data_IF_699599896088
#
_entry.id   IF_699599896088
#
_cell.length_a   1.000
_cell.length_b   1.000
_cell.length_c   1.000
_cell.angle_alpha   90.00
_cell.angle_beta   90.00
_cell.angle_gamma   90.00
#
_symmetry.space_group_name_H-M   'P 1'
#
loop_
_entity.id
_entity.type
_entity.pdbx_description
1 polymer ?
#
# COMPACT_ATOMS: atom_id res chain seq x y z
N UNK A 1 8.11 -11.65 6.18
CA UNK A 1 8.35 -11.51 8.11
C UNK A 1 7.38 -10.31 8.19
N UNK A 2 7.09 -8.99 7.47
CA UNK A 2 6.71 -7.51 7.52
C UNK A 2 5.25 -8.11 7.32
N UNK A 3 4.34 -8.73 6.12
CA UNK A 3 3.08 -9.19 5.84
C UNK A 3 2.35 -10.01 6.95
N UNK A 4 3.28 -10.93 7.61
CA UNK A 4 2.46 -11.79 8.23
C UNK A 4 2.50 -11.26 9.29
N UNK A 5 3.32 -10.85 10.17
CA UNK A 5 2.64 -9.76 11.29
C UNK A 5 1.65 -8.89 10.74
N UNK A 6 1.46 -8.07 10.24
CA UNK A 6 -0.23 -6.96 9.80
C UNK A 6 -0.81 -8.16 9.13
N UNK A 7 -0.72 -9.37 9.14
CA UNK A 7 -2.06 -10.10 8.76
C UNK A 7 -2.47 -11.06 10.19
N UNK A 8 -1.70 -11.21 11.67
CA UNK A 8 -1.73 -11.36 12.56
C UNK A 8 -2.90 -10.03 13.40
N UNK A 9 -2.47 -9.11 12.84
CA UNK A 9 -2.89 -7.76 13.40
C UNK A 9 -4.27 -7.39 12.76
N UNK A 10 -4.71 -7.95 11.59
CA UNK A 10 -6.12 -8.07 10.95
C UNK A 10 -6.63 -9.12 11.62
N UNK A 11 -5.90 -10.05 11.32
CA UNK A 11 -6.77 -11.29 12.14
C UNK A 11 -7.68 -10.70 13.55
N UNK A 12 -6.64 -9.88 14.48
CA UNK A 12 -7.05 -9.80 16.05
C UNK A 12 -7.62 -8.85 15.68
N UNK A 13 -8.02 -7.47 14.53
CA UNK A 13 -8.73 -6.63 14.92
C UNK A 13 -10.01 -7.39 13.44
N UNK A 14 -10.61 -8.30 13.21
CA UNK A 14 -11.65 -8.85 12.22
C UNK A 14 -11.52 -8.55 11.17
N UNK A 15 -10.62 -7.78 10.62
CA UNK A 15 -10.29 -7.22 9.07
C UNK A 15 -9.93 -7.67 7.85
N UNK A 16 -9.46 -9.18 8.23
CA UNK A 16 -8.44 -9.94 7.31
C UNK A 16 -9.45 -10.04 5.61
N UNK A 17 -10.16 -10.02 5.85
CA UNK A 17 -10.73 -10.33 4.64
C UNK A 17 -11.29 -8.91 3.86
N UNK A 18 -10.97 -7.59 4.55
CA UNK A 18 -10.81 -6.55 3.82
C UNK A 18 -9.81 -6.07 3.33
N UNK A 19 -8.49 -6.16 4.15
CA UNK A 19 -7.63 -5.50 3.72
C UNK A 19 -6.13 -6.73 2.25
N UNK A 20 -5.85 -6.62 1.22
CA UNK A 20 -5.07 -7.71 0.88
C UNK A 20 -3.67 -6.85 1.28
N UNK A 21 -2.72 -7.77 1.76
CA UNK A 21 -1.29 -7.34 1.66
C UNK A 21 -0.33 -8.04 0.80
N UNK A 22 0.57 -7.22 0.46
CA UNK A 22 1.55 -7.38 -1.26
C UNK A 22 2.70 -7.40 -0.74
N UNK A 23 3.93 -8.71 -0.34
CA UNK A 23 4.91 -9.02 -0.45
C UNK A 23 5.63 -8.31 -1.44
N UNK A 24 6.94 -7.01 -0.75
CA UNK A 24 7.46 -6.29 -1.90
C UNK A 24 8.28 -7.51 -2.38
N UNK A 25 8.45 -8.28 -1.93
CA UNK A 25 9.45 -9.28 -3.01
C UNK A 25 8.71 -10.04 -4.39
N UNK A 26 7.70 -10.30 -4.44
CA UNK A 26 6.83 -10.38 -5.37
C UNK A 26 6.62 -9.00 -6.13
N UNK A 27 6.25 -7.91 -5.85
CA UNK A 27 6.00 -6.89 -6.74
C UNK A 27 7.07 -6.24 -7.30
N UNK A 28 8.97 -6.49 -6.86
CA UNK A 28 9.45 -6.47 -7.34
C UNK A 28 10.42 -7.59 -8.18
N UNK A 29 10.23 -8.49 -8.28
CA UNK A 29 11.03 -9.36 -8.80
C UNK A 29 10.38 -9.73 -10.06
N UNK A 30 8.22 -9.72 -10.46
CA UNK A 30 7.64 -9.62 -10.94
C UNK A 30 7.86 -8.50 -12.07
N UNK A 31 7.85 -7.23 -10.80
CA UNK A 31 7.93 -6.01 -11.70
C UNK A 31 8.88 -6.02 -12.60
N UNK A 32 10.14 -6.42 -12.14
CA UNK A 32 11.52 -6.46 -13.09
C UNK A 32 11.33 -7.91 -14.06
N UNK A 33 10.76 -8.67 -14.26
CA UNK A 33 10.61 -9.80 -15.41
C UNK A 33 9.42 -9.98 -15.80
N UNK A 34 8.48 -8.98 -15.87
CA UNK A 34 7.17 -8.64 -16.86
C UNK A 34 6.22 -9.53 -16.28
N UNK A 35 6.59 -10.88 -14.74
CA UNK A 35 5.36 -11.14 -15.19
C UNK A 35 4.44 -10.61 -14.40
N UNK A 36 3.91 -10.34 -14.69
CA UNK A 36 2.57 -9.24 -13.87
C UNK A 36 1.02 -10.24 -13.99
N UNK A 37 1.07 -11.67 -14.51
CA UNK A 37 0.03 -12.08 -14.33
C UNK A 37 -0.55 -12.34 -12.87
N UNK A 38 0.48 -12.30 -11.85
CA UNK A 38 0.19 -12.46 -10.28
C UNK A 38 -0.87 -11.28 -9.63
N UNK A 39 -0.35 -9.93 -10.41
CA UNK A 39 -0.53 -8.72 -9.61
C UNK A 39 -1.62 -8.41 -10.14
N UNK A 40 -2.36 -8.95 -11.37
CA UNK A 40 -3.63 -9.00 -12.40
C UNK A 40 -4.92 -9.80 -11.43
N UNK A 41 -4.05 -10.82 -11.03
CA UNK A 41 -4.93 -11.98 -10.44
C UNK A 41 -5.28 -11.71 -9.49
N UNK A 42 -4.44 -11.12 -8.71
CA UNK A 42 -4.83 -10.82 -7.11
C UNK A 42 -5.49 -10.22 -6.74
N UNK A 43 -5.61 -8.58 -8.12
CA UNK A 43 -6.29 -7.90 -7.85
C UNK A 43 -7.63 -7.74 -8.12
N UNK A 44 -7.58 -8.48 -9.26
CA UNK A 44 -8.63 -8.76 -10.42
C UNK A 44 -10.00 -9.49 -9.59
N UNK A 45 -9.69 -10.66 -9.35
CA UNK A 45 -9.94 -11.75 -8.71
C UNK A 45 -10.06 -11.46 -7.06
N UNK A 46 -9.06 -10.64 -6.20
CA UNK A 46 -9.35 -10.59 -5.02
C UNK A 46 -10.97 -9.77 -4.73
N UNK A 47 -11.13 -9.92 -3.36
CA UNK A 47 -12.29 -9.50 -2.85
C UNK A 47 -12.15 -8.38 -1.65
N UNK A 48 -10.71 -7.85 -1.54
CA UNK A 48 -10.60 -7.10 -0.82
C UNK A 48 -11.05 -4.98 -1.28
N UNK A 49 -11.09 -5.00 -0.43
CA UNK A 49 -11.57 -3.55 -0.19
C UNK A 49 -10.00 -2.38 -0.65
N UNK A 50 -8.90 -3.21 -0.35
CA UNK A 50 -7.75 -2.11 -0.13
C UNK A 50 -6.90 -3.13 0.00
N UNK A 51 -6.29 -2.89 -0.84
CA UNK A 51 -4.47 -3.61 -0.91
C UNK A 51 -3.38 -2.54 -0.78
N UNK A 52 -2.35 -3.11 0.67
CA UNK A 52 -1.71 -2.33 0.59
C UNK A 52 -0.13 -2.58 -0.44
N UNK A 53 0.64 -1.82 -0.71
CA UNK A 53 1.71 -2.27 -1.36
C UNK A 53 2.53 -1.67 -1.01
N UNK A 54 4.05 -2.23 -0.47
CA UNK A 54 4.97 -1.27 0.38
C UNK A 54 5.99 -1.80 -1.34
N UNK A 55 6.85 -0.45 -2.04
CA UNK A 55 7.55 -0.48 -2.91
C UNK A 55 8.48 -0.46 -3.09
N UNK A 56 9.40 -0.29 -3.59
CA UNK A 56 10.93 0.19 -3.73
C UNK A 56 11.33 0.41 -5.21
N UNK A 57 12.18 1.77 -5.61
CA UNK A 57 12.32 1.89 -6.56
C UNK A 57 13.83 2.95 -5.94
N UNK A 58 13.71 4.00 -5.57
CA UNK A 58 15.27 4.49 -4.67
C UNK A 58 14.87 5.09 -3.24
N UNK A 59 14.02 4.33 -3.14
CA UNK A 59 13.55 4.45 -1.16
C UNK A 59 12.29 3.49 -1.16
N UNK A 60 11.84 3.08 -0.06
CA UNK A 60 10.95 2.63 0.48
C UNK A 60 9.47 3.50 0.55
N UNK A 61 7.99 3.21 -0.22
CA UNK A 61 7.35 3.96 -0.63
C UNK A 61 5.92 3.14 -0.46
N UNK A 62 4.51 3.66 -0.20
CA UNK A 62 3.52 2.54 0.04
C UNK A 62 2.93 2.93 -1.19
N UNK A 63 2.25 1.79 -1.75
CA UNK A 63 1.29 2.26 -2.53
C UNK A 63 -0.40 1.34 -2.00
N UNK A 64 -1.53 2.17 -1.73
CA UNK A 64 -3.11 1.49 -1.33
C UNK A 64 -3.64 1.83 -2.16
N UNK A 65 -4.52 0.62 -3.16
CA UNK A 65 -4.83 0.12 -4.32
C UNK A 65 -6.36 -0.26 -3.62
N UNK A 66 -7.58 0.85 -4.18
CA UNK A 66 -8.77 0.19 -3.65
C UNK A 66 -9.78 0.22 -5.13
N UNK A 67 -9.81 -1.29 -5.54
CA UNK A 67 -10.68 -1.33 -6.48
C UNK A 67 -11.74 -0.52 -6.61
N UNK A 68 -12.28 -0.81 -6.01
CA UNK A 68 -14.25 -0.66 -5.24
C UNK A 68 -14.24 1.31 -5.21
N UNK A 69 -13.36 1.68 -5.03
CA UNK A 69 -13.50 3.12 -5.21
C UNK A 69 -12.65 3.63 -6.16
N UNK A 70 -12.12 2.57 -7.22
CA UNK A 70 -11.50 2.93 -8.82
C UNK A 70 -10.39 4.22 -8.17
N UNK A 71 -9.34 4.05 -7.16
CA UNK A 71 -8.20 5.00 -6.44
C UNK A 71 -7.15 4.60 -6.03
N UNK A 72 -5.85 5.12 -6.57
CA UNK A 72 -5.01 4.57 -6.30
C UNK A 72 -4.00 6.19 -5.50
N UNK A 73 -3.62 5.49 -4.24
CA UNK A 73 -2.84 6.39 -3.52
C UNK A 73 -1.56 6.44 -3.25
N UNK A 74 -0.39 7.03 -3.56
CA UNK A 74 0.39 7.24 -3.40
C UNK A 74 1.36 7.36 -2.33
N UNK A 75 2.13 7.23 -0.98
CA UNK A 75 2.36 7.78 -0.26
C UNK A 75 4.29 7.79 -0.22
N UNK A 76 4.50 8.93 -0.37
CA UNK A 76 6.00 9.38 -0.90
C UNK A 76 6.68 9.12 0.83
N UNK A 77 7.52 8.79 0.72
CA UNK A 77 8.68 8.83 2.10
C UNK A 77 9.69 9.91 1.87
N UNK A 78 9.55 9.96 0.80
CA UNK A 78 10.80 10.82 0.46
C UNK A 78 10.57 12.36 0.07
N UNK A 79 9.38 12.75 0.95
CA UNK A 79 8.67 13.83 0.46
C UNK A 79 8.98 14.82 -0.82
N UNK A 80 9.28 13.82 -1.78
CA UNK A 80 9.59 14.17 -3.17
C UNK A 80 8.42 13.56 -3.77
N UNK A 81 7.77 14.09 -4.45
CA UNK A 81 6.21 13.25 -5.07
C UNK A 81 6.87 13.34 -6.60
N UNK A 82 7.48 11.86 -7.18
CA UNK A 82 7.80 11.31 -7.93
C UNK A 82 6.87 10.28 -8.32
N UNK A 83 6.19 10.25 -9.51
CA UNK A 83 5.59 9.41 -10.16
C UNK A 83 6.73 8.05 -10.32
N UNK A 84 5.64 6.85 -10.02
CA UNK A 84 6.26 5.46 -10.66
C UNK A 84 6.59 5.66 -12.26
N UNK A 85 7.41 4.61 -12.74
CA UNK A 85 7.96 4.94 -13.88
C UNK A 85 6.69 4.04 -14.81
N UNK A 86 6.28 4.50 -15.96
CA UNK A 86 5.31 4.78 -16.78
C UNK A 86 4.75 3.38 -16.59
N UNK A 87 5.52 2.63 -16.78
CA UNK A 87 5.17 0.71 -17.39
C UNK A 87 4.29 0.14 -15.88
N UNK A 88 4.51 0.54 -14.86
CA UNK A 88 4.01 0.24 -13.39
C UNK A 88 2.90 0.93 -13.20
N UNK A 89 2.22 1.76 -13.59
CA UNK A 89 1.03 2.70 -13.61
C UNK A 89 -0.05 2.16 -14.53
N UNK A 90 0.32 1.99 -15.74
CA UNK A 90 0.01 1.38 -17.03
C UNK A 90 -0.69 0.44 -16.31
N UNK A 91 -0.09 -0.83 -16.23
CA UNK A 91 -0.23 -1.95 -15.29
C UNK A 91 -1.37 -2.00 -14.01
N UNK A 92 -1.03 -1.30 -13.17
CA UNK A 92 -2.15 -1.29 -12.12
C UNK A 92 -3.45 -0.83 -12.62
N UNK A 93 -3.71 0.59 -13.76
CA UNK A 93 -4.74 0.60 -14.22
C UNK A 93 -5.37 -0.37 -15.18
N UNK A 94 -4.78 -1.16 -15.44
CA UNK A 94 -5.22 -2.45 -15.89
C UNK A 94 -6.05 -3.46 -15.35
N UNK A 95 -5.21 -3.62 -13.88
CA UNK A 95 -5.89 -4.28 -13.20
C UNK A 95 -6.54 -3.84 -12.90
N UNK A 96 -7.07 -2.85 -12.43
CA UNK A 96 -8.38 -1.78 -12.01
C UNK A 96 -9.22 -2.09 -13.13
N UNK A 97 -8.92 -2.42 -13.99
CA UNK A 97 -9.90 -2.55 -15.19
C UNK A 97 -10.72 -3.75 -15.51
N UNK A 98 -9.62 -4.77 -15.04
CA UNK A 98 -10.02 -6.02 -15.23
C UNK A 98 -10.92 -6.43 -13.56
N UNK A 99 -10.33 -5.80 -12.55
CA UNK A 99 -11.22 -6.16 -11.45
C UNK A 99 -12.50 -5.44 -11.84
N UNK A 100 -13.28 -4.25 -12.51
CA UNK A 100 -13.96 -3.75 -12.81
C UNK A 100 -15.43 -4.90 -13.76
N UNK A 101 -14.68 -5.64 -14.74
CA UNK A 101 -15.20 -6.23 -15.79
C UNK A 101 -15.70 -7.62 -14.98
N UNK A 102 -15.00 -7.93 -14.24
CA UNK A 102 -14.84 -9.20 -13.42
C UNK A 102 -16.17 -9.53 -12.22
N UNK A 103 -16.58 -8.00 -12.04
CA UNK A 103 -17.67 -7.67 -11.38
C UNK A 103 -18.60 -6.90 -11.91
N UNK A 104 -18.63 -7.24 -13.51
CA UNK A 104 -20.00 -7.59 -14.30
C UNK A 104 -20.03 -5.83 -14.56
N UNK A 105 -19.19 -5.10 -14.32
CA UNK A 105 -18.83 -3.61 -14.89
C UNK A 105 -18.42 -3.96 -17.02
N UNK A 106 -19.18 -2.78 -17.66
CA UNK A 106 -18.78 -3.08 -19.23
C UNK A 106 -17.74 -2.16 -19.01
N UNK A 107 -16.92 -2.95 -19.80
CA UNK A 107 -14.84 -2.07 -20.55
C UNK A 107 -15.10 -0.86 -20.84
N UNK A 108 -16.06 -0.54 -21.90
CA UNK A 108 -16.69 1.01 -21.99
C UNK A 108 -17.27 1.81 -20.87
N UNK A 109 -17.49 1.68 -19.85
CA UNK A 109 -17.75 2.56 -18.61
C UNK A 109 -16.63 2.65 -17.66
N UNK A 110 -15.79 1.66 -17.27
CA UNK A 110 -15.07 1.58 -16.33
C UNK A 110 -13.99 3.18 -16.83
N UNK A 111 -13.71 4.10 -15.78
CA UNK A 111 -13.24 4.60 -15.65
C UNK A 111 -11.73 4.32 -15.55
N UNK A 112 -10.91 5.43 -15.60
CA UNK A 112 -9.42 5.08 -15.50
C UNK A 112 -9.51 5.69 -13.65
N UNK A 113 -8.62 4.75 -13.27
CA UNK A 113 -8.89 5.19 -11.28
C UNK A 113 -7.99 6.30 -11.07
N UNK A 114 -8.14 7.04 -10.22
CA UNK A 114 -8.21 8.75 -9.73
C UNK A 114 -6.94 8.09 -8.94
N UNK A 115 -5.45 8.69 -9.46
CA UNK A 115 -4.14 8.85 -8.57
C UNK A 115 -4.54 9.83 -7.71
N UNK A 116 -4.40 9.78 -6.33
CA UNK A 116 -4.20 10.58 -5.31
C UNK A 116 -3.01 10.23 -4.59
N UNK A 117 -2.10 11.78 -4.39
CA UNK A 117 -0.67 12.05 -3.83
C UNK A 117 -0.89 13.11 -3.11
N UNK A 118 -1.43 12.22 -1.75
CA UNK A 118 -1.07 12.82 -0.25
C UNK A 118 0.41 13.60 -0.43
N UNK A 119 0.44 14.93 0.65
CA UNK A 119 1.75 15.15 1.16
C UNK A 119 1.79 14.88 1.98
N UNK A 120 3.28 14.16 2.05
CA UNK A 120 3.74 13.45 3.05
C UNK A 120 4.63 14.22 3.64
N UNK A 121 4.41 14.08 5.58
CA UNK A 121 6.11 14.98 5.89
C UNK A 121 7.10 14.59 5.08
N UNK A 122 8.15 15.49 4.73
CA UNK A 122 9.38 15.03 4.42
C UNK A 122 10.17 15.07 6.09
N UNK A 123 10.62 14.10 5.84
CA UNK A 123 11.39 13.31 6.84
C UNK A 123 12.96 13.99 6.26
N UNK A 124 13.01 14.56 8.04
CA UNK A 124 14.61 15.01 8.15
C UNK A 124 15.72 13.74 8.45
N UNK A 125 15.07 12.75 8.33
CA UNK A 125 15.70 11.47 9.00
C UNK A 125 16.58 11.03 7.74
N UNK A 126 17.29 10.39 8.33
CA UNK A 126 17.73 9.70 6.69
C UNK A 126 17.23 8.21 5.86
N UNK A 127 17.79 8.14 4.92
CA UNK A 127 17.31 7.28 3.95
C UNK A 127 16.70 5.44 4.69
N UNK A 128 17.28 5.06 5.82
CA UNK A 128 17.07 4.21 6.53
C UNK A 128 15.94 3.83 7.29
N UNK A 129 14.74 5.12 7.53
CA UNK A 129 13.84 4.65 8.09
C UNK A 129 12.78 4.82 7.38
N UNK A 130 13.01 4.80 5.75
CA UNK A 130 11.36 4.76 4.69
C UNK A 130 10.53 3.49 5.08
N UNK A 131 11.29 2.77 5.38
CA UNK A 131 11.00 1.43 6.05
C UNK A 131 9.98 1.07 6.74
N UNK A 132 9.98 1.95 8.16
CA UNK A 132 9.58 2.26 9.29
C UNK A 132 8.17 2.93 9.01
N UNK A 133 8.27 3.92 8.25
CA UNK A 133 7.14 5.02 7.63
C UNK A 133 5.99 4.01 6.98
N UNK A 134 6.81 3.02 5.57
CA UNK A 134 5.31 2.17 4.99
C UNK A 134 4.81 1.17 5.81
N UNK A 135 5.70 0.73 7.08
CA UNK A 135 4.83 0.00 8.29
C UNK A 135 4.09 1.18 9.11
N UNK A 136 4.19 2.21 9.33
CA UNK A 136 3.39 2.92 10.13
C UNK A 136 2.37 3.03 9.22
N UNK A 137 1.95 3.90 8.03
CA UNK A 137 0.78 4.36 7.48
C UNK A 137 0.40 2.80 6.88
N UNK A 138 0.97 1.89 6.73
CA UNK A 138 -0.02 0.77 6.84
C UNK A 138 -0.58 0.32 8.65
N UNK A 139 -0.27 0.15 9.13
CA UNK A 139 -0.93 0.06 10.72
C UNK A 139 -2.11 1.29 11.00
N UNK A 140 -1.59 1.89 10.30
CA UNK A 140 -2.87 3.35 10.51
C UNK A 140 -3.75 3.03 9.62
N UNK A 141 -3.95 2.85 8.53
CA UNK A 141 -4.85 2.56 7.20
C UNK A 141 -5.38 1.34 8.09
N UNK A 142 -4.70 0.08 8.53
CA UNK A 142 -5.55 -0.76 9.28
C UNK A 142 -6.47 -0.52 10.11
N UNK A 143 -5.44 -0.06 11.23
CA UNK A 143 -6.43 0.50 12.35
C UNK A 143 -7.76 1.39 12.74
N UNK A 144 -7.28 2.32 11.70
CA UNK A 144 -8.61 3.46 11.23
C UNK A 144 -9.62 2.81 10.34
N UNK A 145 -9.70 1.74 9.75
CA UNK A 145 -10.25 0.92 9.32
C UNK A 145 -10.80 2.00 7.52
N UNK A 146 -9.63 2.23 6.96
CA UNK A 146 -9.65 3.32 6.20
C UNK A 146 -9.73 2.41 4.58
N UNK A 147 -10.55 2.93 3.39
CA UNK A 147 -10.45 2.15 1.92
C UNK A 147 -10.24 3.06 1.09
N UNK A 148 -10.47 4.01 1.29
CA UNK A 148 -10.70 5.72 0.69
C UNK A 148 -10.26 6.95 1.24
N UNK A 149 -9.97 8.27 0.38
CA UNK A 149 -9.97 9.26 1.45
C UNK A 149 -8.76 9.84 2.53
N UNK A 150 -7.86 8.86 1.95
CA UNK A 150 -6.56 8.47 2.84
C UNK A 150 -6.00 9.97 3.44
N UNK A 151 -6.20 11.14 2.25
CA UNK A 151 -5.70 12.23 2.44
C UNK A 151 -6.34 13.05 4.00
N UNK A 152 -7.92 12.67 4.07
CA UNK A 152 -8.79 13.35 4.76
C UNK A 152 -8.14 12.78 6.20
N UNK A 153 -8.27 11.29 6.07
CA UNK A 153 -7.94 10.34 7.31
C UNK A 153 -7.09 10.20 8.59
N UNK A 154 -5.38 10.47 7.47
CA UNK A 154 -4.31 10.63 8.00
C UNK A 154 -3.68 12.29 8.12
N UNK A 155 -3.29 12.80 8.83
CA UNK A 155 -2.76 13.66 9.17
C UNK A 155 -1.05 13.52 9.01
N UNK A 156 -1.14 14.02 7.65
CA UNK A 156 -0.16 13.85 6.87
C UNK A 156 1.08 15.41 6.94
N UNK A 157 0.41 16.39 7.46
CA UNK A 157 0.87 17.76 7.74
C UNK A 157 2.51 17.50 8.65
N UNK A 158 2.16 16.50 9.50
CA UNK A 158 3.10 16.59 10.58
C UNK A 158 4.17 15.74 10.53
N UNK A 159 5.41 16.41 10.49
CA UNK A 159 6.34 14.66 10.54
C UNK A 159 6.62 13.82 12.30
N UNK A 160 6.43 12.70 11.49
CA UNK A 160 6.54 11.71 12.79
C UNK A 160 7.44 11.93 13.71
N UNK A 161 7.07 11.78 14.79
CA UNK A 161 8.46 12.31 16.14
C UNK A 161 9.44 11.36 16.01
N UNK A 162 10.40 11.11 16.92
CA UNK A 162 11.45 9.85 17.11
C UNK A 162 10.90 9.06 17.52
N UNK A 163 9.78 9.39 18.63
CA UNK A 163 8.91 8.45 19.65
C UNK A 163 7.98 7.90 19.01
N UNK A 164 7.35 8.55 17.66
CA UNK A 164 6.96 7.71 16.69
C UNK A 164 7.25 6.50 16.03
N UNK A 165 8.52 6.77 15.61
CA UNK A 165 9.35 5.85 14.84
C UNK A 165 9.91 5.01 15.74
N UNK A 166 10.48 5.23 17.10
CA UNK A 166 10.73 4.08 18.03
C UNK A 166 9.48 3.28 18.65
N UNK A 167 7.94 4.17 18.94
CA UNK A 167 6.87 2.54 19.03
C UNK A 167 6.46 2.32 17.93
N UNK A 168 6.95 2.49 16.81
CA UNK A 168 6.79 1.35 15.38
C UNK A 168 7.98 0.60 15.27
N UNK A 169 9.28 1.12 15.85
CA UNK A 169 10.70 -0.21 15.47
C UNK A 169 10.14 -1.16 16.46
N UNK A 170 9.60 -0.75 17.93
CA UNK A 170 9.51 -2.00 19.24
C UNK A 170 8.34 -2.52 18.44
N UNK A 171 7.29 -2.18 18.25
CA UNK A 171 6.03 -2.81 18.05
C UNK A 171 6.40 -4.30 16.58
N UNK A 172 7.21 -3.61 15.67
CA UNK A 172 7.37 -4.66 14.87
C UNK A 172 8.69 -5.36 15.06
N UNK A 173 9.91 -5.59 16.44
CA UNK A 173 10.72 -6.22 17.02
C UNK A 173 10.01 -7.08 17.49
N UNK A 174 8.99 -6.70 18.40
CA UNK A 174 7.82 -7.65 19.20
C UNK A 174 7.63 -8.52 18.00
N UNK A 175 6.96 -8.02 17.41
CA UNK A 175 6.06 -8.78 16.32
C UNK A 175 7.18 -9.72 15.74
N UNK A 176 7.86 -9.79 14.95
CA UNK A 176 9.74 -10.35 14.61
C UNK A 176 10.09 -11.49 15.33
N UNK A 177 9.98 -11.31 16.86
CA UNK A 177 9.87 -12.52 17.81
C UNK A 177 9.10 -13.48 18.15
N UNK A 178 8.10 -12.61 18.21
CA UNK A 178 6.72 -13.71 18.21
C UNK A 178 6.54 -15.20 17.11
N UNK A 179 7.00 -14.21 15.79
CA UNK A 179 6.53 -15.32 14.46
C UNK A 179 8.14 -15.95 14.11
N UNK A 180 8.46 -15.95 15.17
CA UNK A 180 10.25 -17.09 14.71
C UNK A 180 10.07 -18.45 15.97
#
# INVERSE_FOLDING_TARGET
>A
MMCRCLYGILKSLGRADRYGLMCPLNIQTHGNNEDMSLIRNIIGEGGFDCFLLPFYDKGWELMALCPKFSCITWFSCTGKVKKPKKKFPEMIETAFETYHVVKGMRSNTVSKPKWVYPKCCKQDVGDAEFGLFVMRHMLEIIKLDIANSFEKALDMEKPYSSEDIDDVRRRWAECFLEVM
#
